data_IF_505417815901
#
_entry.id   IF_505417815901
#
_cell.length_a   1.000
_cell.length_b   1.000
_cell.length_c   1.000
_cell.angle_alpha   90.00
_cell.angle_beta   90.00
_cell.angle_gamma   90.00
#
_symmetry.space_group_name_H-M   'P 1'
#
loop_
_entity.id
_entity.type
_entity.pdbx_description
1 polymer ?
#
# COMPACT_ATOMS: atom_id res chain seq x y z
N UNK A 1 -1.32 66.85 76.33
CA UNK A 1 -0.49 65.18 76.25
C UNK A 1 -1.51 64.60 75.92
N UNK A 2 -1.92 64.01 74.74
CA UNK A 2 -2.67 62.75 74.35
C UNK A 2 -1.99 62.63 72.82
N UNK A 3 -1.04 62.02 72.93
CA UNK A 3 -0.08 61.55 71.72
C UNK A 3 -1.19 60.37 71.31
N UNK A 4 -1.75 61.03 69.61
CA UNK A 4 -2.52 59.92 68.73
C UNK A 4 -1.46 58.87 67.73
N UNK A 5 -1.32 58.07 68.61
CA UNK A 5 -0.32 56.53 68.20
C UNK A 5 -1.43 56.20 66.62
N UNK A 6 -0.91 57.38 65.80
CA UNK A 6 -1.18 56.10 64.25
C UNK A 6 -1.04 55.29 64.29
N UNK A 7 -1.46 53.97 64.40
CA UNK A 7 -1.24 52.49 64.06
C UNK A 7 -1.20 52.43 62.92
N UNK A 8 -0.71 52.73 61.99
CA UNK A 8 -0.57 52.43 60.61
C UNK A 8 -1.08 50.60 59.91
N UNK A 9 -2.21 50.40 60.02
CA UNK A 9 -3.07 49.05 59.42
C UNK A 9 -1.78 48.45 58.45
N UNK A 10 -1.52 47.05 59.04
CA UNK A 10 -0.56 46.67 58.27
C UNK A 10 -1.16 45.84 56.90
N UNK A 11 -0.71 47.22 55.45
CA UNK A 11 -0.94 47.08 54.51
C UNK A 11 -0.83 45.23 54.46
N UNK A 12 -2.20 44.88 53.98
CA UNK A 12 -2.39 43.73 52.99
C UNK A 12 -1.24 43.77 51.42
N UNK A 13 -0.48 43.19 51.73
CA UNK A 13 0.45 43.35 50.57
C UNK A 13 -0.27 41.80 49.41
N UNK A 14 -0.98 42.59 48.26
CA UNK A 14 -1.69 41.54 47.85
C UNK A 14 -0.23 40.98 46.92
N UNK A 15 -0.64 40.01 46.99
CA UNK A 15 0.89 38.76 46.60
C UNK A 15 0.72 38.96 44.92
N UNK A 16 1.95 39.71 44.30
CA UNK A 16 2.35 40.24 43.23
C UNK A 16 2.44 38.69 42.26
N UNK A 17 1.76 38.74 41.47
CA UNK A 17 2.28 36.94 40.44
C UNK A 17 3.40 37.42 39.59
N UNK A 18 4.76 36.24 39.64
CA UNK A 18 5.59 36.54 38.89
C UNK A 18 5.96 35.29 37.84
N UNK A 19 6.44 35.04 36.73
CA UNK A 19 6.49 33.80 36.60
C UNK A 19 8.40 34.21 35.84
N UNK A 20 8.87 32.77 36.20
CA UNK A 20 10.28 32.78 35.63
C UNK A 20 10.55 31.29 34.64
N UNK A 21 11.19 31.24 34.00
CA UNK A 21 12.00 30.18 32.56
C UNK A 21 13.33 30.33 33.40
N UNK A 22 13.66 28.56 33.71
CA UNK A 22 14.58 27.98 33.92
C UNK A 22 15.51 28.58 32.61
N UNK A 23 17.13 29.37 32.88
CA UNK A 23 18.10 29.41 31.85
C UNK A 23 18.61 28.33 31.30
N UNK A 24 18.41 26.97 31.67
CA UNK A 24 18.45 26.08 30.84
C UNK A 24 18.22 25.10 31.14
N UNK A 25 17.56 23.85 30.33
CA UNK A 25 16.72 23.12 30.45
C UNK A 25 16.58 22.03 31.46
N UNK A 26 15.83 21.29 31.79
CA UNK A 26 15.87 20.70 32.98
C UNK A 26 16.20 18.88 32.29
N UNK A 27 16.92 18.39 32.61
CA UNK A 27 17.53 17.42 32.08
C UNK A 27 16.38 15.94 32.54
N UNK A 28 16.25 15.36 31.55
CA UNK A 28 15.20 14.00 31.72
C UNK A 28 15.02 13.44 33.35
N UNK A 29 13.52 12.59 33.21
CA UNK A 29 13.56 11.98 34.58
C UNK A 29 12.79 12.86 35.71
N UNK A 30 13.25 12.05 36.62
CA UNK A 30 12.38 12.73 38.04
C UNK A 30 12.75 14.14 38.63
N UNK A 31 12.15 14.95 38.62
CA UNK A 31 12.72 16.55 39.23
C UNK A 31 11.33 16.40 40.44
N UNK A 32 12.73 17.04 41.66
CA UNK A 32 11.69 17.73 42.82
C UNK A 32 12.00 19.40 42.65
N UNK A 33 11.44 20.05 42.42
CA UNK A 33 11.35 21.65 42.61
C UNK A 33 11.21 22.10 43.72
N UNK A 34 11.46 23.15 44.15
CA UNK A 34 11.62 24.21 45.46
C UNK A 34 12.03 25.31 45.30
N UNK A 35 10.76 26.38 45.51
CA UNK A 35 10.97 28.04 45.60
C UNK A 35 10.90 28.78 46.51
N UNK A 36 12.08 29.44 46.76
CA UNK A 36 12.68 30.24 47.82
C UNK A 36 12.10 32.05 47.40
N UNK A 37 11.99 33.14 47.56
CA UNK A 37 11.82 34.07 47.87
C UNK A 37 13.14 35.10 48.15
N UNK A 38 13.43 36.22 47.91
CA UNK A 38 14.34 36.93 48.54
C UNK A 38 13.82 38.68 48.31
N UNK A 39 13.58 39.04 49.30
CA UNK A 39 13.38 40.50 49.10
C UNK A 39 14.11 41.86 49.17
N UNK A 40 14.11 42.51 48.60
CA UNK A 40 15.31 43.81 48.57
C UNK A 40 15.90 44.36 49.13
N UNK A 41 15.87 43.59 50.68
CA UNK A 41 16.87 43.74 51.68
C UNK A 41 17.85 42.39 51.96
N UNK A 42 17.60 41.42 50.80
CA UNK A 42 18.17 40.13 51.32
C UNK A 42 17.74 39.50 51.96
N UNK A 43 16.37 39.43 52.70
CA UNK A 43 15.47 38.56 53.47
C UNK A 43 14.93 37.24 52.00
N UNK A 44 15.65 36.22 52.70
CA UNK A 44 15.24 35.00 52.00
C UNK A 44 13.96 34.07 52.98
N UNK A 45 12.99 33.71 52.39
CA UNK A 45 11.94 32.93 52.89
C UNK A 45 11.96 31.50 53.33
N UNK A 46 11.84 30.73 53.70
CA UNK A 46 11.95 29.02 53.62
C UNK A 46 11.62 28.65 52.35
N UNK A 47 12.21 27.25 52.17
CA UNK A 47 11.67 26.88 50.59
C UNK A 47 10.29 25.88 50.86
N UNK A 48 9.17 26.20 49.84
CA UNK A 48 8.44 25.40 49.83
C UNK A 48 8.34 24.09 49.67
N UNK A 49 7.58 23.08 50.14
CA UNK A 49 7.20 21.64 49.86
C UNK A 49 8.10 21.65 48.61
N UNK A 50 8.30 20.23 48.51
CA UNK A 50 8.93 19.69 47.23
C UNK A 50 8.02 19.48 46.60
N UNK A 51 7.79 19.55 44.90
CA UNK A 51 6.82 19.57 43.80
C UNK A 51 7.42 18.62 42.94
N UNK A 52 6.75 17.30 42.70
CA UNK A 52 7.54 16.15 41.71
C UNK A 52 7.07 16.15 40.10
N UNK A 53 7.92 16.39 39.12
CA UNK A 53 7.75 16.24 37.93
C UNK A 53 8.28 15.59 37.36
N UNK A 54 7.92 14.83 36.13
CA UNK A 54 8.52 14.10 35.36
C UNK A 54 8.85 14.86 34.06
N UNK A 55 10.44 15.46 33.49
CA UNK A 55 11.28 15.79 32.27
C UNK A 55 11.29 14.82 31.31
N UNK A 56 10.56 14.33 30.15
CA UNK A 56 10.68 13.70 29.23
C UNK A 56 10.77 14.63 27.58
N UNK A 57 11.84 14.71 27.23
CA UNK A 57 12.27 15.22 26.32
C UNK A 57 12.47 14.38 24.73
N UNK A 58 12.23 13.09 25.11
CA UNK A 58 13.13 12.18 24.04
C UNK A 58 11.57 11.42 23.09
N UNK A 59 12.00 11.62 21.91
CA UNK A 59 10.62 11.48 21.24
C UNK A 59 10.78 9.80 21.02
N UNK A 60 9.80 8.91 21.13
CA UNK A 60 9.61 7.59 20.85
C UNK A 60 10.21 7.10 19.74
N UNK A 61 10.82 5.63 19.37
CA UNK A 61 11.27 5.44 18.03
C UNK A 61 10.55 5.72 16.78
N UNK A 62 10.83 5.24 15.44
CA UNK A 62 9.84 5.52 14.21
C UNK A 62 9.22 4.51 14.71
N UNK A 63 7.65 3.71 14.68
CA UNK A 63 7.18 2.86 14.65
C UNK A 63 7.25 2.34 13.16
N UNK A 64 6.73 0.85 13.23
CA UNK A 64 6.58 0.10 11.92
C UNK A 64 5.53 -0.73 11.26
N UNK A 65 5.32 -0.47 10.28
CA UNK A 65 4.17 -1.55 10.04
C UNK A 65 4.51 -3.00 9.51
N UNK A 66 4.46 -3.85 9.82
CA UNK A 66 5.09 -5.15 10.01
C UNK A 66 4.35 -5.87 8.99
N UNK A 67 2.79 -5.77 8.83
CA UNK A 67 1.93 -6.56 7.97
C UNK A 67 0.96 -5.63 7.68
N UNK A 68 0.47 -5.95 6.30
CA UNK A 68 -1.21 -5.67 5.81
C UNK A 68 -1.84 -7.21 5.23
N UNK A 69 -2.78 -7.33 5.87
CA UNK A 69 -3.06 -8.29 5.58
C UNK A 69 -4.87 -8.59 5.16
N UNK A 70 -4.89 -9.16 3.85
CA UNK A 70 -6.18 -9.20 3.18
C UNK A 70 -7.17 -10.77 4.01
N UNK A 71 -8.50 -10.32 4.27
CA UNK A 71 -8.68 -11.51 4.95
C UNK A 71 -10.23 -11.78 3.80
N UNK A 72 -10.15 -11.42 2.61
CA UNK A 72 -11.57 -11.73 1.92
C UNK A 72 -10.94 -12.88 0.56
N UNK A 73 -12.20 -13.83 0.66
CA UNK A 73 -11.94 -15.26 0.01
C UNK A 73 -11.49 -14.37 -1.72
N UNK A 74 -10.63 -15.75 -2.04
CA UNK A 74 -10.12 -14.90 -3.62
C UNK A 74 -8.94 -14.37 -3.71
N UNK A 75 -7.90 -14.22 -2.72
CA UNK A 75 -6.66 -13.72 -2.45
C UNK A 75 -6.37 -13.44 -0.69
N UNK A 76 -6.50 -14.20 -0.07
CA UNK A 76 -6.48 -13.77 1.32
C UNK A 76 -4.62 -13.88 2.00
N UNK A 77 -4.27 -13.14 2.60
CA UNK A 77 -2.47 -13.13 3.46
C UNK A 77 -2.00 -11.94 3.24
N UNK A 78 -0.82 -12.01 3.31
CA UNK A 78 0.04 -10.57 3.22
C UNK A 78 0.12 -9.96 2.30
N UNK A 79 -0.08 -8.71 2.10
CA UNK A 79 -0.14 -7.95 1.58
C UNK A 79 0.76 -6.96 0.96
N UNK A 80 1.78 -7.16 0.10
CA UNK A 80 3.26 -6.70 -0.40
C UNK A 80 2.92 -5.18 -0.90
N UNK A 81 4.43 -4.11 -0.55
CA UNK A 81 4.13 -2.84 -1.13
C UNK A 81 4.16 -3.16 -2.58
N UNK A 82 3.02 -1.83 -3.24
CA UNK A 82 2.54 -1.69 -4.48
C UNK A 82 1.52 -3.28 -4.86
N UNK A 83 1.42 -3.66 -4.54
CA UNK A 83 0.16 -5.36 -4.46
C UNK A 83 -1.06 -4.65 -4.37
N UNK A 84 -1.67 -5.34 -5.01
CA UNK A 84 -3.67 -5.20 -5.36
C UNK A 84 -4.32 -6.03 -3.89
N UNK A 85 -4.97 -6.13 -3.65
CA UNK A 85 -6.22 -6.52 -2.53
C UNK A 85 -7.74 -6.43 -3.23
N UNK A 86 -8.04 -7.41 -3.10
CA UNK A 86 -9.88 -7.20 -3.28
C UNK A 86 -10.62 -6.95 -1.76
N UNK A 87 -9.86 -7.11 -0.55
CA UNK A 87 -10.29 -6.72 0.58
C UNK A 87 -10.71 -4.80 0.80
N UNK A 88 -11.61 -4.36 1.12
CA UNK A 88 -11.37 -2.87 1.15
C UNK A 88 -11.34 -2.86 2.43
N UNK A 89 -11.35 -3.71 3.83
CA UNK A 89 -10.53 -3.46 4.75
C UNK A 89 -9.55 -4.17 5.39
N UNK A 90 -8.49 -4.17 4.92
CA UNK A 90 -7.14 -4.68 5.39
C UNK A 90 -6.81 -4.64 6.45
N UNK A 91 -6.31 -5.48 6.89
CA UNK A 91 -5.53 -5.10 8.47
C UNK A 91 -4.47 -5.15 8.71
N UNK A 92 -4.21 -3.85 9.05
CA UNK A 92 -2.51 -3.13 9.63
C UNK A 92 -2.23 -3.66 10.65
N UNK A 93 -1.24 -4.37 11.23
CA UNK A 93 -0.17 -4.74 12.25
C UNK A 93 1.17 -4.22 12.33
N UNK A 94 1.83 -3.56 13.57
CA UNK A 94 2.85 -2.92 13.50
C UNK A 94 3.35 -2.70 14.79
N UNK A 95 4.55 -2.59 15.00
CA UNK A 95 5.11 -2.18 16.39
C UNK A 95 5.45 -0.57 16.68
N UNK A 96 5.30 -0.02 17.52
CA UNK A 96 5.62 1.31 18.30
C UNK A 96 6.23 0.96 19.46
N UNK A 97 6.71 2.38 20.36
CA UNK A 97 7.38 2.12 21.74
C UNK A 97 6.01 1.63 22.85
N UNK A 98 6.02 1.23 23.66
CA UNK A 98 5.07 0.25 24.64
C UNK A 98 4.13 1.17 24.89
N UNK A 99 2.83 1.12 24.82
CA UNK A 99 1.96 2.25 25.48
C UNK A 99 1.92 3.68 24.84
N UNK A 100 2.63 3.05 23.79
CA UNK A 100 2.41 5.17 23.24
C UNK A 100 0.93 4.98 22.20
N UNK A 101 1.05 6.16 21.90
CA UNK A 101 -0.48 6.52 20.32
C UNK A 101 0.18 6.34 19.14
N UNK A 102 0.07 5.34 18.35
CA UNK A 102 0.28 5.31 17.17
C UNK A 102 -1.57 5.92 16.15
N UNK A 103 -0.29 7.05 15.57
CA UNK A 103 -1.27 7.38 14.47
C UNK A 103 -1.26 7.47 13.13
N UNK A 104 -1.95 7.04 12.51
CA UNK A 104 -2.02 6.05 11.23
C UNK A 104 -2.73 6.74 9.97
N UNK A 105 -1.60 6.91 8.96
CA UNK A 105 -1.82 8.09 8.05
C UNK A 105 -2.23 7.20 6.40
N UNK A 106 -3.09 7.46 6.01
CA UNK A 106 -3.34 7.09 4.25
C UNK A 106 -3.43 8.33 3.48
N UNK A 107 -2.66 7.99 2.65
CA UNK A 107 -2.10 9.15 1.90
C UNK A 107 -1.86 11.00 2.50
N UNK A 108 -1.35 10.38 3.73
CA UNK A 108 -0.62 11.63 4.50
C UNK A 108 -2.30 12.01 5.39
N UNK A 109 -3.34 11.63 4.95
CA UNK A 109 -4.25 12.14 5.88
C UNK A 109 -4.54 11.06 7.08
N UNK A 110 -4.40 12.05 8.20
CA UNK A 110 -4.80 11.13 9.61
C UNK A 110 -6.23 10.14 9.53
N UNK A 111 -6.27 8.97 9.62
CA UNK A 111 -7.27 8.27 9.56
C UNK A 111 -7.35 7.38 10.77
N UNK A 112 -6.84 6.91 11.93
CA UNK A 112 -7.27 6.42 13.08
C UNK A 112 -5.41 6.91 13.88
N UNK A 113 -5.81 6.70 14.97
CA UNK A 113 -5.18 6.57 16.24
C UNK A 113 -5.80 5.56 17.18
N UNK A 114 -4.29 4.35 17.41
CA UNK A 114 -4.69 3.32 18.32
C UNK A 114 -3.42 3.27 19.22
N UNK A 115 -3.60 2.91 20.40
CA UNK A 115 -2.13 2.37 21.67
C UNK A 115 -1.86 1.40 21.16
N UNK A 116 -0.48 1.16 21.04
CA UNK A 116 0.53 0.37 20.64
C UNK A 116 0.02 -0.77 22.38
N UNK A 117 0.21 -1.74 22.33
CA UNK A 117 -0.01 -3.15 23.83
C UNK A 117 1.44 -2.40 24.74
N UNK A 118 1.60 -2.85 26.04
CA UNK A 118 2.40 -3.64 26.69
C UNK A 118 3.81 -3.86 26.03
N UNK A 119 3.60 -4.46 25.05
CA UNK A 119 4.40 -5.29 24.02
C UNK A 119 5.04 -4.56 23.33
N UNK A 120 4.26 -3.60 22.68
CA UNK A 120 5.13 -2.43 21.61
C UNK A 120 4.04 -2.68 20.34
N UNK A 121 2.72 -3.81 20.50
CA UNK A 121 2.16 -4.64 19.05
C UNK A 121 1.05 -3.51 19.31
N UNK A 122 0.78 -3.03 18.07
CA UNK A 122 -0.81 -2.80 17.69
C UNK A 122 -1.37 -3.48 16.06
N UNK A 123 -2.77 -3.30 15.98
CA UNK A 123 -3.29 -3.69 15.11
C UNK A 123 -4.21 -2.86 15.00
N UNK A 124 -5.04 -2.50 13.35
CA UNK A 124 -5.75 -1.71 13.04
C UNK A 124 -6.39 -1.93 11.47
N UNK A 125 -7.91 -2.11 11.90
CA UNK A 125 -8.28 -2.49 10.81
C UNK A 125 -9.43 -1.24 10.36
N UNK A 126 -9.51 -0.58 9.80
CA UNK A 126 -10.72 0.80 8.55
C UNK A 126 -12.09 -0.05 9.25
N UNK A 127 -12.90 1.46 9.66
CA UNK A 127 -14.42 1.30 9.83
C UNK A 127 -15.02 1.14 8.80
N UNK A 128 -14.33 1.84 7.97
CA UNK A 128 -15.21 2.55 6.79
C UNK A 128 -14.47 1.62 5.56
N UNK A 129 -15.67 0.94 4.32
CA UNK A 129 -14.53 0.34 3.15
C UNK A 129 -13.64 1.53 2.64
N UNK A 130 -12.81 1.33 2.22
CA UNK A 130 -11.67 1.88 1.41
C UNK A 130 -12.26 1.88 -0.14
N UNK A 131 -11.74 2.85 -0.75
CA UNK A 131 -12.35 3.38 -1.93
C UNK A 131 -11.53 2.46 -3.26
N UNK A 132 -11.70 2.39 -4.09
CA UNK A 132 -10.65 1.54 -4.98
C UNK A 132 -9.53 2.59 -5.71
N UNK A 133 -8.26 2.51 -5.75
CA UNK A 133 -7.27 2.60 -6.33
C UNK A 133 -6.08 2.70 -4.67
N UNK A 134 -5.18 3.67 -4.91
CA UNK A 134 -4.06 3.19 -4.48
C UNK A 134 -4.27 4.09 -2.86
N UNK A 135 -3.43 3.37 -2.24
CA UNK A 135 -3.45 4.14 -0.44
C UNK A 135 -1.73 4.19 -0.34
N UNK A 136 -1.53 4.69 0.48
CA UNK A 136 -0.12 4.89 1.25
C UNK A 136 -0.58 5.17 2.11
N UNK A 137 0.28 3.75 3.23
CA UNK A 137 0.43 3.81 4.82
C UNK A 137 1.54 4.34 5.19
N UNK A 138 1.05 5.41 5.78
CA UNK A 138 2.39 5.73 6.73
C UNK A 138 1.75 5.72 8.44
N UNK A 139 2.69 5.31 9.50
CA UNK A 139 3.00 5.68 11.13
C UNK A 139 3.65 7.14 11.70
N UNK A 140 3.36 7.47 12.93
CA UNK A 140 4.21 7.96 13.94
C UNK A 140 3.45 7.69 15.10
N UNK A 141 4.21 7.68 16.20
CA UNK A 141 4.13 7.17 17.42
C UNK A 141 4.57 8.84 18.42
N UNK A 142 3.22 8.75 19.64
CA UNK A 142 3.57 9.49 20.93
C UNK A 142 3.49 9.02 22.15
N UNK A 143 4.55 9.40 22.65
CA UNK A 143 4.60 8.71 23.82
C UNK A 143 4.16 9.49 25.01
N UNK A 144 3.75 9.37 26.27
CA UNK A 144 3.37 9.69 27.54
C UNK A 144 3.15 11.09 27.70
N UNK A 145 4.20 11.93 27.82
CA UNK A 145 4.98 12.79 27.42
C UNK A 145 4.28 14.25 26.51
N UNK A 146 4.09 13.48 25.37
CA UNK A 146 4.05 13.66 24.48
C UNK A 146 4.57 14.14 23.85
N UNK A 147 5.72 13.45 23.28
CA UNK A 147 7.27 13.48 22.20
C UNK A 147 6.56 12.98 20.77
N UNK A 148 6.93 13.42 19.89
CA UNK A 148 6.30 12.49 18.36
C UNK A 148 7.17 12.04 17.99
N UNK A 149 7.47 10.92 17.32
CA UNK A 149 8.51 10.42 16.66
C UNK A 149 8.42 10.98 14.84
N UNK A 150 9.25 10.41 13.83
CA UNK A 150 9.50 10.56 12.68
C UNK A 150 7.91 9.96 12.07
N UNK A 151 7.61 9.70 11.21
CA UNK A 151 6.75 9.50 10.34
C UNK A 151 7.93 8.23 9.84
N UNK A 152 7.36 7.06 9.66
CA UNK A 152 7.41 5.45 8.61
C UNK A 152 7.49 5.55 7.37
N UNK A 153 8.70 5.09 7.02
CA UNK A 153 8.32 5.26 5.73
C UNK A 153 7.10 4.32 5.13
N UNK A 154 6.28 4.92 3.55
CA UNK A 154 5.40 4.35 3.22
C UNK A 154 5.05 3.34 2.88
N UNK A 155 4.13 2.57 2.80
CA UNK A 155 3.51 1.27 2.50
C UNK A 155 2.51 1.34 1.65
N UNK A 156 2.68 1.01 0.29
CA UNK A 156 1.22 1.75 -0.46
C UNK A 156 0.69 -0.16 -1.13
N UNK A 157 -0.77 0.06 -0.90
CA UNK A 157 -1.71 -1.20 -1.39
C UNK A 157 -2.57 -0.36 -2.61
N UNK A 158 -3.00 -1.27 -3.04
CA UNK A 158 -4.56 -0.62 -4.43
C UNK A 158 -5.10 -1.89 -4.10
N UNK A 159 -6.56 -1.11 -3.70
CA UNK A 159 -7.89 -2.07 -3.34
C UNK A 159 -8.23 -1.97 -5.03
N UNK A 160 -8.61 -2.89 -5.42
CA UNK A 160 -9.43 -3.42 -6.49
C UNK A 160 -10.28 -4.65 -6.55
N UNK A 161 -11.60 -3.86 -6.48
CA UNK A 161 -12.61 -4.78 -5.78
C UNK A 161 -13.51 -5.24 -7.63
N UNK A 162 -13.06 -4.81 -8.05
CA UNK A 162 -13.96 -4.77 -9.34
C UNK A 162 -13.85 -6.04 -10.40
N UNK A 163 -14.70 -6.85 -10.54
CA UNK A 163 -14.27 -8.82 -11.16
C UNK A 163 -14.58 -7.39 -12.53
N UNK A 164 -13.53 -8.82 -13.41
CA UNK A 164 -13.59 -8.28 -14.78
C UNK A 164 -15.58 -8.94 -15.26
N UNK A 165 -16.02 -7.92 -16.52
CA UNK A 165 -17.44 -8.41 -17.13
C UNK A 165 -16.86 -9.78 -17.85
N UNK A 166 -18.42 -10.46 -17.70
CA UNK A 166 -18.54 -11.38 -18.44
C UNK A 166 -18.28 -11.99 -19.92
N UNK A 167 -17.56 -12.68 -20.24
CA UNK A 167 -16.88 -13.28 -21.32
C UNK A 167 -18.10 -13.24 -22.15
N UNK A 168 -18.13 -12.89 -23.52
CA UNK A 168 -19.00 -12.27 -24.75
C UNK A 168 -19.05 -12.79 -25.89
N UNK A 169 -19.52 -13.06 -27.01
CA UNK A 169 -19.70 -13.16 -28.40
C UNK A 169 -18.70 -14.91 -28.36
N UNK A 170 -19.07 -15.42 -27.71
CA UNK A 170 -19.10 -17.02 -27.57
C UNK A 170 -19.50 -17.55 -28.59
N UNK A 171 -18.36 -18.16 -29.30
CA UNK A 171 -18.03 -19.06 -30.98
C UNK A 171 -18.04 -20.70 -30.66
N UNK A 172 -18.32 -21.45 -30.87
CA UNK A 172 -18.06 -22.76 -30.72
C UNK A 172 -17.96 -23.10 -32.24
N UNK A 173 -17.01 -24.05 -32.28
CA UNK A 173 -16.96 -24.35 -34.19
C UNK A 173 -17.72 -25.76 -34.52
N UNK A 174 -17.74 -26.31 -35.70
CA UNK A 174 -18.72 -27.35 -35.93
C UNK A 174 -18.07 -28.84 -35.00
N UNK A 175 -16.72 -28.96 -34.66
CA UNK A 175 -16.34 -30.37 -34.15
C UNK A 175 -16.71 -29.87 -32.38
N UNK A 176 -16.72 -29.11 -32.40
CA UNK A 176 -16.86 -28.09 -30.85
C UNK A 176 -15.52 -28.85 -29.84
N UNK A 177 -14.45 -28.40 -30.79
CA UNK A 177 -13.02 -28.82 -29.83
C UNK A 177 -12.68 -27.21 -29.95
N UNK A 178 -13.33 -26.06 -30.02
CA UNK A 178 -12.90 -24.97 -30.53
C UNK A 178 -13.81 -23.95 -29.42
N UNK A 179 -13.27 -23.18 -28.48
CA UNK A 179 -14.54 -22.11 -28.06
C UNK A 179 -13.72 -20.76 -28.20
N UNK A 180 -14.38 -19.74 -28.91
CA UNK A 180 -13.82 -18.22 -29.13
C UNK A 180 -14.57 -17.45 -28.55
N UNK A 181 -14.20 -15.88 -27.85
CA UNK A 181 -14.99 -15.06 -27.53
C UNK A 181 -13.59 -13.89 -27.11
N UNK A 182 -14.96 -13.09 -26.30
CA UNK A 182 -14.14 -11.99 -26.02
C UNK A 182 -14.54 -12.03 -24.62
N UNK A 183 -12.98 -11.52 -23.71
CA UNK A 183 -12.92 -11.21 -21.99
C UNK A 183 -12.21 -10.29 -21.98
N UNK A 184 -12.04 -9.12 -20.31
CA UNK A 184 -10.87 -8.80 -20.24
C UNK A 184 -10.11 -9.15 -20.70
N UNK A 185 -8.83 -8.00 -20.80
CA UNK A 185 -7.71 -8.54 -21.28
C UNK A 185 -6.93 -8.99 -19.73
N UNK A 186 -6.13 -9.97 -20.03
CA UNK A 186 -5.34 -10.24 -19.04
C UNK A 186 -6.20 -10.84 -17.68
N UNK A 187 -7.39 -11.10 -18.13
CA UNK A 187 -8.15 -12.37 -16.98
C UNK A 187 -8.50 -13.44 -17.70
N UNK A 188 -8.42 -14.61 -16.92
CA UNK A 188 -8.56 -16.05 -17.23
C UNK A 188 -10.16 -16.52 -17.72
N UNK A 189 -10.19 -17.01 -18.51
CA UNK A 189 -10.74 -17.26 -18.88
C UNK A 189 -11.17 -19.26 -19.00
N UNK A 190 -12.27 -19.71 -18.24
CA UNK A 190 -12.33 -20.93 -17.86
C UNK A 190 -13.42 -21.46 -18.32
N UNK A 191 -13.48 -22.70 -19.14
CA UNK A 191 -14.75 -23.58 -19.54
C UNK A 191 -15.08 -24.73 -18.65
N UNK A 192 -16.20 -24.80 -18.03
CA UNK A 192 -16.56 -25.89 -17.43
C UNK A 192 -17.48 -26.28 -17.77
N UNK A 193 -17.84 -28.14 -17.87
CA UNK A 193 -18.59 -29.14 -17.75
C UNK A 193 -20.31 -28.41 -17.24
N UNK A 194 -21.12 -29.13 -17.66
CA UNK A 194 -22.30 -29.37 -16.44
C UNK A 194 -22.25 -29.86 -15.29
N UNK A 195 -20.84 -30.64 -15.32
CA UNK A 195 -20.82 -31.92 -13.90
C UNK A 195 -19.34 -30.71 -12.91
N UNK A 196 -19.23 -29.65 -13.67
CA UNK A 196 -18.26 -28.92 -13.05
C UNK A 196 -16.32 -29.16 -13.57
N UNK A 197 -16.67 -29.89 -14.43
CA UNK A 197 -14.98 -30.23 -14.73
C UNK A 197 -14.52 -29.32 -15.90
N UNK A 198 -13.39 -28.44 -15.25
CA UNK A 198 -12.79 -27.43 -16.20
C UNK A 198 -12.16 -28.38 -17.87
N UNK A 199 -13.26 -28.33 -18.81
CA UNK A 199 -12.51 -28.33 -20.35
C UNK A 199 -11.44 -28.17 -21.21
N UNK A 200 -11.08 -26.33 -20.67
CA UNK A 200 -10.59 -25.69 -20.87
C UNK A 200 -9.87 -24.45 -20.19
N UNK A 201 -8.89 -23.72 -20.30
CA UNK A 201 -8.56 -22.31 -19.69
C UNK A 201 -7.40 -21.87 -20.92
N UNK A 202 -7.86 -20.57 -20.95
CA UNK A 202 -6.85 -19.23 -20.97
C UNK A 202 -6.97 -18.20 -21.26
N UNK A 203 -6.00 -17.04 -20.81
CA UNK A 203 -5.98 -15.95 -20.91
C UNK A 203 -6.16 -14.80 -21.60
N UNK A 204 -7.19 -13.97 -21.86
CA UNK A 204 -7.60 -13.23 -22.52
C UNK A 204 -6.32 -12.15 -22.78
N UNK A 205 -6.02 -12.16 -24.42
CA UNK A 205 -4.70 -11.24 -24.30
C UNK A 205 -4.52 -9.75 -24.34
N UNK A 206 -3.60 -9.12 -24.12
CA UNK A 206 -3.54 -7.64 -24.33
C UNK A 206 -3.27 -7.88 -25.48
N UNK A 207 -4.18 -6.65 -26.82
CA UNK A 207 -4.19 -6.12 -27.59
C UNK A 207 -2.70 -6.42 -28.19
N UNK A 208 -1.63 -6.91 -28.84
CA UNK A 208 -0.87 -6.88 -29.68
C UNK A 208 -1.27 -6.12 -30.76
N UNK A 209 -1.27 -4.84 -31.35
CA UNK A 209 -1.41 -4.23 -32.48
C UNK A 209 0.01 -4.36 -33.09
N UNK A 210 0.29 -5.63 -33.84
CA UNK A 210 1.24 -5.57 -34.77
C UNK A 210 0.57 -4.96 -36.17
N UNK A 211 1.15 -3.84 -36.20
CA UNK A 211 1.28 -2.91 -37.48
C UNK A 211 1.66 -4.19 -38.45
N UNK A 212 1.32 -4.47 -39.08
CA UNK A 212 1.12 -4.93 -41.07
C UNK A 212 0.29 -5.60 -41.34
N UNK A 213 -0.61 -4.94 -41.87
CA UNK A 213 -1.77 -5.21 -43.10
C UNK A 213 -1.66 -6.72 -42.99
N UNK A 214 -2.64 -7.42 -42.74
CA UNK A 214 -4.45 -7.88 -43.17
C UNK A 214 -4.79 -8.71 -41.91
N UNK A 215 -6.14 -8.17 -41.97
CA UNK A 215 -7.27 -9.35 -41.37
C UNK A 215 -7.01 -9.78 -39.92
N UNK A 216 -7.04 -8.72 -38.43
CA UNK A 216 -6.56 -9.28 -37.30
C UNK A 216 -8.26 -8.60 -36.84
N UNK A 217 -9.14 -9.54 -36.72
CA UNK A 217 -10.19 -9.33 -35.83
C UNK A 217 -10.19 -9.38 -34.24
N UNK A 218 -9.93 -8.13 -33.60
CA UNK A 218 -9.98 -8.18 -32.48
C UNK A 218 -10.94 -9.19 -31.13
N UNK A 219 -10.29 -8.76 -30.11
CA UNK A 219 -10.76 -9.98 -28.82
C UNK A 219 -10.72 -11.36 -29.17
N UNK A 220 -10.34 -11.94 -29.89
CA UNK A 220 -10.50 -13.45 -29.35
C UNK A 220 -9.40 -14.11 -28.57
N UNK A 221 -9.78 -14.95 -27.62
CA UNK A 221 -9.17 -15.60 -26.66
C UNK A 221 -9.83 -17.35 -27.54
N UNK A 222 -8.92 -18.30 -28.06
CA UNK A 222 -8.74 -20.13 -28.20
C UNK A 222 -8.13 -20.19 -27.30
N UNK A 223 -9.06 -21.63 -26.75
CA UNK A 223 -8.53 -22.91 -25.39
C UNK A 223 -8.54 -23.67 -26.98
N UNK A 224 -7.24 -24.04 -27.17
CA UNK A 224 -6.77 -25.82 -27.89
C UNK A 224 -6.94 -26.04 -26.80
N UNK A 225 -7.92 -27.45 -26.92
CA UNK A 225 -7.68 -29.03 -26.28
C UNK A 225 -6.46 -29.33 -26.48
N UNK A 226 -5.31 -29.40 -26.28
CA UNK A 226 -3.98 -30.17 -26.42
C UNK A 226 -4.46 -31.72 -26.39
N UNK A 227 -4.80 -32.58 -27.83
CA UNK A 227 -4.43 -33.88 -28.02
C UNK A 227 -3.35 -33.60 -29.02
N UNK A 228 -2.10 -33.88 -28.77
CA UNK A 228 -1.33 -34.00 -30.16
C UNK A 228 -0.51 -35.71 -30.26
N UNK A 229 -1.33 -35.80 -31.06
CA UNK A 229 -1.05 -37.19 -31.31
C UNK A 229 0.08 -37.36 -32.48
N UNK A 230 1.28 -37.49 -31.76
CA UNK A 230 2.80 -37.60 -33.02
C UNK A 230 2.43 -38.11 -34.40
N UNK A 231 2.98 -37.12 -35.31
CA UNK A 231 3.83 -37.43 -36.29
C UNK A 231 5.03 -37.08 -36.69
N UNK A 232 6.12 -38.00 -36.47
CA UNK A 232 7.51 -37.47 -37.15
C UNK A 232 7.38 -37.50 -38.28
N UNK A 233 7.48 -36.28 -38.93
CA UNK A 233 8.02 -36.03 -40.36
C UNK A 233 9.07 -36.77 -40.84
N UNK A 234 9.11 -37.71 -41.60
CA UNK A 234 10.02 -37.80 -42.44
C UNK A 234 10.51 -37.22 -43.44
N UNK A 235 11.97 -36.14 -43.45
CA UNK A 235 12.54 -35.42 -44.27
C UNK A 235 13.17 -36.44 -45.33
N UNK A 236 12.85 -36.99 -46.44
CA UNK A 236 13.51 -37.51 -47.29
C UNK A 236 14.32 -36.45 -48.18
N UNK A 237 15.37 -36.01 -48.63
CA UNK A 237 16.08 -35.51 -49.62
C UNK A 237 16.22 -36.16 -50.71
N UNK A 238 15.75 -35.42 -51.47
CA UNK A 238 16.49 -35.92 -52.99
C UNK A 238 17.69 -34.94 -53.85
N UNK A 239 18.41 -35.86 -54.68
CA UNK A 239 20.25 -35.19 -54.76
C UNK A 239 19.82 -34.13 -56.10
N UNK A 240 21.19 -33.19 -56.12
CA UNK A 240 20.73 -32.59 -57.09
C UNK A 240 21.80 -32.96 -58.48
N UNK A 241 21.06 -32.36 -59.62
CA UNK A 241 21.84 -32.01 -60.83
C UNK A 241 21.78 -33.19 -61.97
N UNK A 242 21.34 -32.69 -63.11
CA UNK A 242 21.54 -33.03 -64.64
C UNK A 242 20.80 -31.70 -65.67
N UNK A 243 21.46 -31.38 -66.83
CA UNK A 243 21.38 -30.19 -67.68
C UNK A 243 19.67 -30.20 -68.64
N UNK A 244 19.40 -28.59 -68.66
CA UNK A 244 18.02 -28.85 -69.68
C UNK A 244 18.77 -28.68 -71.15
N UNK A 245 18.41 -29.52 -72.06
CA UNK A 245 17.97 -29.04 -73.31
C UNK A 245 17.32 -28.05 -73.89
N UNK A 246 18.08 -26.62 -74.67
CA UNK A 246 18.07 -25.97 -76.13
C UNK A 246 16.27 -26.09 -76.39
N UNK A 247 15.80 -24.78 -76.20
CA UNK A 247 15.35 -23.54 -77.20
C UNK A 247 15.33 -22.60 -77.69
N UNK A 248 16.58 -22.56 -78.87
CA UNK A 248 16.59 -21.16 -79.13
C UNK A 248 15.61 -21.00 -80.48
N UNK A 249 14.16 -20.39 -80.60
CA UNK A 249 13.60 -20.00 -81.92
C UNK A 249 13.97 -18.49 -82.32
N UNK A 250 15.11 -18.80 -83.50
CA UNK A 250 15.19 -17.86 -84.01
C UNK A 250 14.17 -16.74 -85.18
N UNK A 251 13.84 -16.00 -85.23
CA UNK A 251 13.03 -14.98 -86.29
C UNK A 251 13.57 -15.36 -87.80
N UNK A 252 12.42 -15.81 -88.66
CA UNK A 252 12.42 -15.44 -90.01
C UNK A 252 11.23 -15.83 -90.87
N UNK A 253 10.03 -14.76 -91.30
CA UNK A 253 9.76 -14.66 -92.57
C UNK A 253 8.67 -16.19 -93.05
N UNK A 254 7.23 -15.81 -93.21
CA UNK A 254 6.43 -16.22 -94.34
C UNK A 254 6.58 -17.13 -95.32
N UNK A 255 5.75 -17.68 -95.94
CA UNK A 255 5.36 -18.59 -96.88
C UNK A 255 5.64 -17.93 -98.14
N UNK A 256 5.58 -18.39 -99.74
CA UNK A 256 4.48 -20.00 -100.09
C UNK A 256 5.31 -20.46 -101.23
N UNK A 257 4.37 -21.66 -101.07
CA UNK A 257 3.77 -22.03 -101.91
C UNK A 257 2.97 -23.72 -101.69
#
# INVERSE_FOLDING_TARGET
>A
MMATLCLASPRLTRAARGASRPTTGLNDGTRTLTVTATDPAGNVSPATSGFTIVVDTLAPTVPLITSIVDDVPNNTGAIGNGQSTNDTQPTLNGTAEANSAVSIFDNGALVATVNANASGNWSWTPTAALGQGSHAYSVSAADAAGNVSAASPSITIIVDTIAPGAPGNLVINATGNRVTGTAEAGSTVTITSETGVVLGTATAGRYRQLHRHTHARADQWSAATGICPRIKQATQALPPDLPRPIRACRKHRSSPT
#
